data_IF_071052730113
#
_entry.id   IF_071052730113
#
_cell.length_a   1.000
_cell.length_b   1.000
_cell.length_c   1.000
_cell.angle_alpha   90.00
_cell.angle_beta   90.00
_cell.angle_gamma   90.00
#
_symmetry.space_group_name_H-M   'P 1'
#
loop_
_entity.id
_entity.type
_entity.pdbx_description
1 polymer ?
#
# COMPACT_ATOMS: atom_id res chain seq x y z
N UNK A 1 -1.48 -14.12 4.71
CA UNK A 1 0.59 -13.74 5.18
C UNK A 1 1.50 -14.36 4.41
N UNK A 2 1.70 -13.64 3.30
CA UNK A 2 2.54 -14.53 2.33
C UNK A 2 4.15 -14.11 2.23
N UNK A 3 4.88 -14.97 1.49
CA UNK A 3 6.02 -14.10 0.78
C UNK A 3 6.23 -13.53 -0.46
N UNK A 4 6.44 -12.70 -0.58
CA UNK A 4 6.96 -11.62 -1.54
C UNK A 4 7.96 -11.88 -1.78
N UNK A 5 7.92 -11.56 -3.87
CA UNK A 5 9.53 -11.62 -4.55
C UNK A 5 9.24 -10.97 -5.29
N UNK A 6 10.52 -10.17 -5.04
CA UNK A 6 10.74 -8.32 -6.11
C UNK A 6 11.98 -8.66 -6.80
N UNK A 7 12.02 -8.30 -8.12
CA UNK A 7 13.23 -8.45 -8.88
C UNK A 7 13.97 -6.85 -7.90
N UNK A 8 13.40 -5.88 -7.46
CA UNK A 8 14.40 -4.82 -6.70
C UNK A 8 15.93 -4.25 -7.80
N UNK A 9 14.72 -3.99 -8.82
CA UNK A 9 16.13 -3.37 -10.06
C UNK A 9 16.48 -1.66 -9.77
N UNK A 10 16.14 -1.12 -8.38
CA UNK A 10 16.33 -0.06 -7.86
C UNK A 10 17.96 -0.36 -7.33
N UNK A 11 19.00 0.64 -7.60
CA UNK A 11 20.32 0.25 -7.15
C UNK A 11 20.48 1.50 -5.91
N UNK A 12 19.39 2.43 -5.59
CA UNK A 12 19.53 3.20 -4.66
C UNK A 12 19.94 2.53 -3.24
N UNK A 13 21.22 2.94 -2.73
CA UNK A 13 21.60 2.22 -1.37
C UNK A 13 21.13 2.98 -0.70
N UNK A 14 20.42 4.17 -0.38
CA UNK A 14 19.82 4.72 0.96
C UNK A 14 18.73 3.42 1.25
N UNK A 15 17.95 2.88 0.07
CA UNK A 15 17.15 1.80 0.55
C UNK A 15 17.49 0.25 0.70
N UNK A 16 18.21 -0.05 0.69
CA UNK A 16 18.90 -0.77 0.72
C UNK A 16 18.85 -1.56 2.00
N UNK A 17 19.31 -2.49 2.14
CA UNK A 17 19.40 -3.84 3.33
C UNK A 17 17.85 -4.10 3.95
N UNK A 18 17.44 -4.21 4.98
CA UNK A 18 16.02 -4.75 5.30
C UNK A 18 14.54 -3.45 4.80
N UNK A 19 15.57 -2.47 4.36
CA UNK A 19 13.77 -1.44 4.08
C UNK A 19 13.58 -1.93 2.23
N UNK A 20 14.61 -2.38 1.66
CA UNK A 20 14.34 -2.49 0.20
C UNK A 20 14.89 -4.46 0.17
N UNK A 21 14.14 -5.67 -0.05
CA UNK A 21 14.85 -6.68 -0.42
C UNK A 21 14.20 -7.00 -1.37
N UNK A 22 15.18 -8.55 -2.26
CA UNK A 22 13.84 -9.58 -3.06
C UNK A 22 13.17 -10.06 -2.47
N UNK A 23 12.85 -10.47 -1.18
CA UNK A 23 12.55 -11.51 -0.43
C UNK A 23 11.71 -10.61 0.81
N UNK A 24 10.30 -10.54 1.08
CA UNK A 24 10.34 -10.24 2.53
C UNK A 24 8.14 -11.10 2.61
N UNK A 25 8.09 -10.57 4.11
CA UNK A 25 6.97 -11.21 4.22
C UNK A 25 5.73 -9.92 4.13
N UNK A 26 4.60 -10.16 3.89
CA UNK A 26 3.48 -9.08 3.96
C UNK A 26 2.41 -9.96 4.32
N UNK A 27 1.39 -8.94 5.17
CA UNK A 27 0.04 -9.20 5.56
C UNK A 27 -0.70 -8.35 4.33
N UNK A 28 -1.40 -8.66 3.83
CA UNK A 28 -2.28 -8.22 2.75
C UNK A 28 -3.65 -8.34 3.10
N UNK A 29 -4.34 -7.06 2.71
CA UNK A 29 -5.60 -6.69 2.69
C UNK A 29 -6.21 -6.32 0.83
N UNK A 30 -7.40 -7.12 1.28
CA UNK A 30 -8.06 -7.34 -0.15
C UNK A 30 -9.59 -7.43 -0.27
N UNK A 31 -10.52 -6.63 -0.90
CA UNK A 31 -11.49 -6.49 -1.10
C UNK A 31 -11.84 -6.31 -2.32
N UNK A 32 -13.36 -7.51 -2.72
CA UNK A 32 -14.01 -7.33 -3.72
C UNK A 32 -15.44 -6.60 -3.72
N UNK A 33 -16.00 -5.57 -3.95
CA UNK A 33 -16.95 -4.91 -3.76
C UNK A 33 -17.87 -3.88 -4.77
N UNK A 34 -19.10 -3.92 -4.33
CA UNK A 34 -19.73 -3.22 -5.18
C UNK A 34 -19.53 -1.61 -4.94
N UNK A 35 -19.37 -0.78 -6.60
CA UNK A 35 -18.98 0.36 -6.94
C UNK A 35 -19.45 1.28 -6.17
N UNK A 36 -20.30 1.80 -5.34
CA UNK A 36 -21.10 2.13 -4.53
C UNK A 36 -19.98 2.15 -3.26
N UNK A 37 -19.10 1.21 -2.91
CA UNK A 37 -19.06 0.72 -1.73
C UNK A 37 -16.95 0.82 -1.68
N UNK A 38 -16.71 1.17 -2.94
CA UNK A 38 -15.03 0.74 -2.48
C UNK A 38 -14.73 2.14 -2.00
N UNK A 39 -14.82 3.37 -2.22
CA UNK A 39 -14.53 4.11 -1.77
C UNK A 39 -14.59 4.45 -0.05
N UNK A 40 -15.49 3.89 0.46
CA UNK A 40 -15.43 3.57 1.86
C UNK A 40 -14.57 2.31 2.31
N UNK A 41 -14.51 1.63 1.41
CA UNK A 41 -13.44 -0.11 1.66
C UNK A 41 -12.30 0.54 2.01
N UNK A 42 -11.27 1.09 0.99
CA UNK A 42 -10.37 2.40 0.91
C UNK A 42 -10.24 2.72 2.03
N UNK A 43 -11.26 3.70 3.01
CA UNK A 43 -11.05 4.48 3.90
C UNK A 43 -11.13 3.92 4.80
N UNK A 44 -11.75 2.67 5.42
CA UNK A 44 -12.07 1.52 6.30
C UNK A 44 -10.59 0.73 6.37
N UNK A 45 -9.73 0.85 5.03
CA UNK A 45 -8.42 -0.26 5.12
C UNK A 45 -7.15 0.73 5.22
N UNK A 46 -7.16 2.06 4.96
CA UNK A 46 -6.46 3.39 5.75
C UNK A 46 -6.65 3.47 7.08
N UNK A 47 -7.51 3.29 7.53
CA UNK A 47 -8.02 3.33 8.98
C UNK A 47 -7.09 2.10 9.83
N UNK A 48 -7.62 1.54 9.40
CA UNK A 48 -7.20 0.10 10.05
C UNK A 48 -5.41 -0.03 9.95
N UNK A 49 -5.16 0.13 9.02
CA UNK A 49 -3.54 0.44 8.82
C UNK A 49 -2.75 1.42 9.40
N UNK A 50 -3.73 2.85 9.74
CA UNK A 50 -3.07 3.65 10.82
C UNK A 50 -3.18 3.36 12.09
N UNK A 51 -4.15 2.48 12.33
CA UNK A 51 -4.63 1.99 13.63
C UNK A 51 -3.62 0.81 14.20
N UNK A 52 -3.12 0.25 13.26
CA UNK A 52 -2.31 -1.05 13.27
C UNK A 52 -0.89 -0.61 14.08
N UNK A 53 -0.63 0.81 13.25
CA UNK A 53 0.84 1.04 13.26
C UNK A 53 1.06 2.48 14.80
N UNK A 54 0.11 3.24 14.81
CA UNK A 54 0.24 3.70 16.07
C UNK A 54 -0.14 2.40 17.64
N UNK A 55 -0.67 1.38 17.27
CA UNK A 55 -0.67 0.63 18.28
C UNK A 55 0.94 -0.22 18.51
N UNK A 56 1.66 0.00 17.49
CA UNK A 56 3.09 -0.64 17.76
C UNK A 56 3.88 0.69 18.05
N UNK A 57 3.53 1.59 18.26
CA UNK A 57 4.19 2.97 18.82
C UNK A 57 5.03 3.55 17.51
N UNK A 58 4.16 3.41 16.16
CA UNK A 58 5.10 4.23 15.12
C UNK A 58 4.82 5.44 15.00
N UNK A 59 5.17 6.18 14.67
CA UNK A 59 5.60 7.36 14.63
C UNK A 59 4.96 7.72 13.08
N UNK A 60 4.02 7.63 12.47
CA UNK A 60 3.62 7.69 11.07
C UNK A 60 2.79 8.95 10.26
N UNK A 61 3.13 9.14 9.46
CA UNK A 61 2.17 10.14 8.03
C UNK A 61 1.33 9.41 7.51
N UNK A 62 0.44 9.59 6.83
CA UNK A 62 -0.66 9.39 5.71
C UNK A 62 -0.45 10.90 4.34
N UNK A 63 -0.25 9.80 2.90
CA UNK A 63 -0.12 10.68 2.24
C UNK A 63 -1.40 9.95 1.13
N UNK A 64 -2.23 11.54 0.69
CA UNK A 64 -2.62 11.17 -0.52
C UNK A 64 -1.86 11.23 -1.51
N UNK A 65 -1.55 10.25 -2.69
CA UNK A 65 -0.55 10.45 -3.28
C UNK A 65 -0.96 11.11 -4.61
N UNK A 66 -0.42 11.76 -5.18
CA UNK A 66 -0.72 12.53 -6.77
C UNK A 66 -0.39 11.86 -7.73
N UNK A 67 -1.18 12.00 -8.73
CA UNK A 67 -1.68 11.18 -9.80
C UNK A 67 -0.90 10.54 -10.73
N UNK A 68 0.49 11.47 -10.52
CA UNK A 68 1.69 11.31 -10.94
C UNK A 68 2.74 10.06 -10.65
N UNK A 69 2.55 9.56 -9.52
CA UNK A 69 2.78 8.29 -8.76
C UNK A 69 1.72 7.30 -8.49
N UNK A 70 0.33 7.59 -9.27
CA UNK A 70 0.08 6.09 -9.00
C UNK A 70 0.23 4.61 -10.20
N UNK A 71 0.56 3.68 -9.31
CA UNK A 71 0.58 2.76 -10.23
C UNK A 71 -1.05 2.30 -11.33
N UNK A 72 -0.62 2.12 -12.32
CA UNK A 72 -1.49 1.62 -13.48
C UNK A 72 -2.78 1.31 -12.98
N UNK A 73 -3.10 0.50 -12.20
CA UNK A 73 -4.25 -0.18 -11.45
C UNK A 73 -4.98 0.90 -10.81
N UNK A 74 -4.08 1.59 -9.82
CA UNK A 74 -4.70 2.76 -8.73
C UNK A 74 -5.54 3.54 -9.59
N UNK A 75 -6.84 4.09 -9.07
CA UNK A 75 -7.79 4.99 -9.37
C UNK A 75 -7.78 6.21 -8.13
N UNK A 76 -6.99 5.89 -6.81
CA UNK A 76 -6.41 5.99 -5.77
C UNK A 76 -5.82 5.61 -4.62
N UNK A 77 -4.46 6.25 -4.65
CA UNK A 77 -4.06 5.93 -3.70
C UNK A 77 -3.21 6.45 -2.55
N UNK A 78 -3.52 5.69 -1.01
CA UNK A 78 -2.89 6.18 -0.17
C UNK A 78 -1.65 5.71 0.48
N UNK A 79 -0.46 6.34 0.93
CA UNK A 79 0.38 5.74 1.73
C UNK A 79 0.82 6.28 2.86
N UNK A 80 1.00 4.98 4.12
CA UNK A 80 1.40 5.36 5.40
C UNK A 80 2.71 5.22 5.60
N UNK A 81 3.73 6.37 5.79
CA UNK A 81 4.70 6.42 6.18
C UNK A 81 5.24 6.41 7.46
N UNK A 82 6.52 5.46 8.19
CA UNK A 82 6.90 5.64 9.16
C UNK A 82 8.62 6.24 9.22
N UNK A 83 8.24 6.79 10.65
CA UNK A 83 9.48 7.68 10.42
C UNK A 83 10.47 6.80 11.06
N UNK A 84 11.92 6.78 10.46
CA UNK A 84 12.91 5.64 10.37
C UNK A 84 14.19 6.72 10.64
N UNK A 85 14.62 6.46 12.59
CA UNK A 85 15.22 7.07 13.37
C UNK A 85 16.76 7.11 12.99
N UNK A 86 16.97 5.91 12.42
CA UNK A 86 18.30 5.62 12.00
C UNK A 86 18.93 5.93 10.29
N UNK A 87 17.76 6.47 9.73
CA UNK A 87 17.91 7.30 8.39
C UNK A 87 17.77 9.05 8.55
N UNK A 88 17.17 9.38 9.61
CA UNK A 88 16.35 10.58 9.82
C UNK A 88 15.53 11.24 8.53
N UNK A 89 14.26 10.29 8.35
CA UNK A 89 13.12 10.45 7.15
C UNK A 89 12.63 9.65 7.52
N UNK A 90 10.87 9.52 6.84
CA UNK A 90 9.85 8.96 6.55
C UNK A 90 10.41 8.03 5.22
N UNK A 91 9.58 7.14 5.90
CA UNK A 91 9.40 5.77 4.27
C UNK A 91 8.61 4.66 4.72
N UNK A 92 8.24 4.79 2.85
CA UNK A 92 6.91 3.79 3.38
C UNK A 92 6.86 2.56 4.03
N UNK A 93 5.88 2.25 4.47
CA UNK A 93 5.29 1.08 4.84
C UNK A 93 4.43 0.31 4.53
N UNK A 94 3.23 1.30 4.24
CA UNK A 94 1.82 0.23 3.78
C UNK A 94 1.53 1.30 2.66
N UNK A 95 0.84 0.54 1.39
CA UNK A 95 -0.41 1.22 0.58
C UNK A 95 -1.42 0.66 0.80
N UNK A 96 -2.56 1.68 0.23
CA UNK A 96 -3.69 1.11 0.30
C UNK A 96 -4.27 1.79 -1.11
N UNK A 97 -5.38 1.23 -1.94
CA UNK A 97 -5.33 1.58 -3.47
C UNK A 97 -7.05 1.06 -3.89
N UNK A 98 -7.68 2.40 -4.02
CA UNK A 98 -8.89 1.45 -5.16
C UNK A 98 -8.63 1.80 -6.41
N UNK A 99 -8.92 0.45 -7.17
CA UNK A 99 -8.43 -0.30 -7.92
C UNK A 99 -9.96 -0.14 -9.06
N UNK A 100 -10.87 0.34 -8.68
CA UNK A 100 -12.30 0.64 -9.65
C UNK A 100 -12.75 -0.85 -9.47
N UNK A 101 -12.83 -0.80 -11.48
CA UNK A 101 -13.04 -1.98 -12.54
C UNK A 101 -11.87 -2.36 -13.18
N UNK A 102 -10.58 -1.56 -13.09
CA UNK A 102 -9.37 -1.77 -13.70
C UNK A 102 -9.17 -3.53 -13.78
N UNK A 103 -8.66 -3.81 -13.20
CA UNK A 103 -8.36 -5.21 -12.54
C UNK A 103 -9.29 -6.25 -12.80
N UNK A 104 -10.69 -6.22 -12.28
CA UNK A 104 -12.15 -6.96 -12.71
C UNK A 104 -12.36 -7.13 -14.16
N UNK A 105 -12.43 -6.23 -14.80
CA UNK A 105 -12.48 -5.95 -16.24
C UNK A 105 -11.52 -7.22 -16.44
N UNK A 106 -10.27 -6.64 -16.78
CA UNK A 106 -9.02 -7.55 -17.27
C UNK A 106 -9.13 -9.13 -16.41
N UNK A 107 -9.84 -9.70 -15.65
CA UNK A 107 -10.18 -10.89 -15.14
C UNK A 107 -11.32 -11.57 -15.57
N UNK A 108 -12.47 -10.42 -16.22
CA UNK A 108 -13.67 -10.68 -16.76
C UNK A 108 -14.51 -11.22 -15.41
N UNK A 109 -14.74 -10.64 -14.18
CA UNK A 109 -15.16 -10.75 -13.19
C UNK A 109 -16.32 -9.60 -12.80
N UNK A 110 -17.71 -10.07 -12.83
CA UNK A 110 -18.42 -8.55 -12.33
C UNK A 110 -19.14 -9.91 -11.56
N UNK A 111 -20.21 -8.60 -10.98
CA UNK A 111 -21.26 -8.99 -9.88
C UNK A 111 -22.27 -9.45 -10.90
N UNK A 112 -22.79 -10.37 -10.71
CA UNK A 112 -24.33 -11.39 -11.01
C UNK A 112 -25.54 -10.44 -10.58
#
# INVERSE_FOLDING_TARGET
MSRCYRPEVSKNAWEARLYRVHEFTKIEMYAVCDDKQSDGILDEFVNLQCEIFESLGLHCRLLDMPTEELGAPAARKFDVEAWMPGRKVFGEVSSASNCTDFQSRRLGSYFV
#
